data_IF_174466522872
#
_entry.id   IF_174466522872
#
_cell.length_a   1.000
_cell.length_b   1.000
_cell.length_c   1.000
_cell.angle_alpha   90.00
_cell.angle_beta   90.00
_cell.angle_gamma   90.00
#
_symmetry.space_group_name_H-M   'P 1'
#
loop_
_entity.id
_entity.type
_entity.pdbx_description
1 polymer ?
#
# COMPACT_ATOMS: atom_id res chain seq x y z
N UNK A 1 -4.86 -1.71 -37.02
CA UNK A 1 -4.49 -2.04 -35.67
C UNK A 1 -3.26 -0.66 -35.53
N UNK A 2 -4.32 0.17 -34.27
CA UNK A 2 -3.60 1.60 -33.88
C UNK A 2 -2.17 1.06 -33.42
N UNK A 3 -1.24 2.05 -33.99
CA UNK A 3 -0.07 1.69 -33.62
C UNK A 3 0.50 1.81 -31.74
N UNK A 4 1.34 0.68 -32.12
CA UNK A 4 1.79 0.57 -30.32
C UNK A 4 2.54 2.35 -29.84
N UNK A 5 2.85 3.31 -30.60
CA UNK A 5 3.37 4.52 -30.15
C UNK A 5 2.23 5.12 -30.44
N UNK A 6 1.00 5.19 -30.98
CA UNK A 6 0.03 5.75 -31.00
C UNK A 6 -0.65 5.96 -29.67
N UNK A 7 -0.77 4.62 -29.03
CA UNK A 7 -1.31 4.46 -27.62
C UNK A 7 -0.38 5.13 -26.68
N UNK A 8 0.60 5.34 -26.84
CA UNK A 8 1.18 6.34 -25.62
C UNK A 8 1.31 7.82 -25.57
N UNK A 9 0.35 8.63 -26.63
CA UNK A 9 -0.10 9.81 -27.21
C UNK A 9 -0.85 10.42 -25.64
N UNK A 10 -1.66 9.32 -25.44
CA UNK A 10 -2.79 9.60 -24.37
C UNK A 10 -3.79 10.72 -24.93
N UNK A 11 -4.95 10.60 -24.08
CA UNK A 11 -6.01 11.48 -24.04
C UNK A 11 -5.69 12.64 -23.21
N UNK A 12 -6.55 14.12 -23.62
CA UNK A 12 -6.12 15.15 -22.83
C UNK A 12 -7.01 14.89 -21.86
N UNK A 13 -6.81 14.88 -20.55
CA UNK A 13 -7.56 15.11 -19.09
C UNK A 13 -8.36 16.66 -18.78
N UNK A 14 -9.46 16.84 -18.51
CA UNK A 14 -9.66 17.79 -17.90
C UNK A 14 -9.18 17.51 -16.14
N UNK A 15 -8.42 19.26 -15.47
CA UNK A 15 -8.52 19.28 -14.60
C UNK A 15 -9.45 19.65 -13.57
N UNK A 16 -9.85 19.25 -12.77
CA UNK A 16 -10.75 19.68 -11.91
C UNK A 16 -10.19 20.75 -11.06
N UNK A 17 -10.78 21.89 -10.80
CA UNK A 17 -10.06 22.90 -9.56
C UNK A 17 -9.92 21.93 -8.35
N UNK A 18 -9.36 23.00 -8.07
CA UNK A 18 -9.07 22.76 -6.61
C UNK A 18 -10.04 22.40 -5.46
N UNK A 19 -10.47 21.50 -5.06
CA UNK A 19 -10.99 21.34 -3.67
C UNK A 19 -10.31 21.64 -2.29
N UNK A 20 -10.40 22.58 -1.54
CA UNK A 20 -9.35 23.12 -0.12
C UNK A 20 -10.05 21.94 0.60
N UNK A 21 -11.43 21.82 0.63
CA UNK A 21 -12.00 21.11 2.07
C UNK A 21 -11.31 19.57 1.66
N UNK A 22 -11.61 19.01 0.68
CA UNK A 22 -11.47 17.37 0.25
C UNK A 22 -9.78 17.19 0.51
N UNK A 23 -8.63 18.37 0.23
CA UNK A 23 -7.26 18.56 0.48
C UNK A 23 -7.04 18.14 2.30
N UNK A 24 -7.88 19.30 2.57
CA UNK A 24 -7.57 19.01 4.11
C UNK A 24 -8.33 17.94 4.79
N UNK A 25 -9.25 17.39 4.70
CA UNK A 25 -9.48 15.74 5.28
C UNK A 25 -8.58 14.31 4.59
N UNK A 26 -7.53 14.70 3.38
CA UNK A 26 -6.36 13.82 3.09
C UNK A 26 -5.44 14.61 3.77
N UNK A 27 -5.12 15.41 3.97
CA UNK A 27 -3.96 15.96 4.75
C UNK A 27 -4.38 15.03 6.25
N UNK A 28 -5.47 15.43 7.08
CA UNK A 28 -5.65 15.34 8.24
C UNK A 28 -5.51 14.02 8.39
N UNK A 29 -6.61 12.75 7.31
CA UNK A 29 -6.22 11.10 7.15
C UNK A 29 -5.13 10.88 7.29
N UNK A 30 -4.14 11.56 6.15
CA UNK A 30 -2.84 11.16 6.30
C UNK A 30 -1.79 10.77 6.89
N UNK A 31 -2.07 12.04 7.72
CA UNK A 31 -1.45 12.58 9.28
C UNK A 31 -1.43 12.13 10.59
N UNK A 32 -3.22 11.56 10.30
CA UNK A 32 -3.02 10.36 11.47
C UNK A 32 -2.43 9.30 11.01
N UNK A 33 -3.06 8.63 10.02
CA UNK A 33 -3.09 7.14 9.46
C UNK A 33 -1.52 6.81 9.55
N UNK A 34 -0.63 7.88 9.59
CA UNK A 34 0.83 7.68 8.99
C UNK A 34 0.96 7.97 10.89
N UNK A 35 0.77 8.72 11.11
CA UNK A 35 1.20 9.23 12.72
C UNK A 35 0.96 7.94 13.57
N UNK A 36 -0.35 7.34 13.49
CA UNK A 36 -0.72 5.99 14.60
C UNK A 36 0.18 5.06 14.00
N UNK A 37 0.38 4.71 12.81
CA UNK A 37 1.45 3.58 12.32
C UNK A 37 2.73 3.63 12.55
N UNK A 38 3.23 5.38 12.87
CA UNK A 38 4.74 5.07 13.29
C UNK A 38 4.75 5.17 14.79
N UNK A 39 3.43 5.71 15.74
CA UNK A 39 3.27 5.71 16.89
C UNK A 39 3.20 4.14 17.69
N UNK A 40 2.72 3.64 16.38
CA UNK A 40 2.77 2.47 16.91
C UNK A 40 3.79 1.48 16.69
N UNK A 41 4.46 1.73 15.80
CA UNK A 41 5.75 1.39 15.59
C UNK A 41 6.83 1.15 16.58
N UNK A 42 7.16 2.85 17.03
CA UNK A 42 8.00 2.73 18.32
C UNK A 42 7.98 2.50 19.45
N UNK A 43 6.41 2.38 19.73
CA UNK A 43 6.03 1.31 21.12
C UNK A 43 6.05 0.17 21.28
N UNK A 44 5.79 -0.25 20.15
CA UNK A 44 5.39 -1.48 20.16
C UNK A 44 6.27 -2.89 19.58
N UNK A 45 7.22 -2.08 18.41
CA UNK A 45 8.08 -2.62 17.84
C UNK A 45 9.39 -2.34 17.05
N UNK A 46 10.63 -2.47 18.42
CA UNK A 46 11.99 -1.79 18.89
C UNK A 46 12.27 -1.40 17.01
N UNK A 47 12.40 -0.27 16.66
CA UNK A 47 12.46 0.14 15.38
C UNK A 47 11.82 0.38 14.35
N UNK A 48 12.25 1.46 13.60
CA UNK A 48 11.46 2.02 12.58
C UNK A 48 10.67 1.45 11.35
N UNK A 49 10.83 -0.08 11.89
CA UNK A 49 10.10 -1.11 11.05
C UNK A 49 8.70 -0.66 10.08
N UNK A 50 8.04 0.13 10.49
CA UNK A 50 6.43 0.64 10.03
C UNK A 50 7.14 1.70 9.44
N UNK A 51 8.32 2.06 9.03
CA UNK A 51 8.02 2.93 7.97
C UNK A 51 8.64 2.52 6.61
N UNK A 52 7.65 1.40 6.09
CA UNK A 52 7.36 0.66 5.11
C UNK A 52 7.06 1.42 4.02
N UNK A 53 8.09 2.06 3.17
CA UNK A 53 7.77 2.89 1.97
C UNK A 53 6.66 3.10 1.48
N UNK A 54 5.68 1.48 1.11
CA UNK A 54 4.26 1.39 0.80
C UNK A 54 3.37 2.01 1.72
N UNK A 55 3.47 2.08 2.56
CA UNK A 55 2.46 3.09 3.49
C UNK A 55 2.34 4.69 3.34
N UNK A 56 3.60 4.77 2.77
CA UNK A 56 3.37 6.20 2.26
C UNK A 56 2.42 6.32 0.75
N UNK A 57 2.88 5.50 -0.17
CA UNK A 57 1.89 5.39 -1.24
C UNK A 57 0.01 4.80 -0.88
N UNK A 58 0.28 3.55 0.12
CA UNK A 58 -1.21 3.19 0.74
C UNK A 58 -2.02 4.91 1.83
N UNK A 59 -1.11 5.27 1.72
CA UNK A 59 -1.96 7.14 2.68
C UNK A 59 -2.19 7.63 1.61
N UNK A 60 -1.78 8.03 0.21
CA UNK A 60 -2.10 8.20 -0.26
C UNK A 60 -3.57 8.11 -1.22
N UNK A 61 -3.20 6.64 -1.56
CA UNK A 61 -4.66 6.10 -2.17
C UNK A 61 -5.88 5.75 -0.93
N UNK A 62 -5.59 5.89 0.56
CA UNK A 62 -6.82 5.77 1.15
C UNK A 62 -7.20 7.13 1.27
N UNK A 63 -6.63 8.37 1.46
CA UNK A 63 -6.34 9.97 1.98
C UNK A 63 -6.91 10.42 0.82
N UNK A 64 -6.00 10.54 0.17
CA UNK A 64 -6.64 11.53 -1.00
C UNK A 64 -7.25 10.96 -2.30
N UNK A 65 -7.23 9.46 -2.63
CA UNK A 65 -8.20 9.04 -3.74
C UNK A 65 -9.05 7.84 -3.02
N UNK A 66 -9.96 8.12 -2.23
CA UNK A 66 -10.61 6.84 -1.22
C UNK A 66 -11.67 6.02 -2.09
N UNK A 67 -12.00 6.51 -3.40
CA UNK A 67 -12.77 6.04 -4.38
C UNK A 67 -11.93 5.11 -5.54
N UNK A 68 -11.08 5.39 -5.48
CA UNK A 68 -9.71 4.20 -6.34
C UNK A 68 -10.47 2.82 -5.75
N UNK A 69 -10.92 1.72 -6.95
CA UNK A 69 -10.95 0.71 -6.40
C UNK A 69 -9.76 -0.45 -5.92
N UNK A 70 -8.51 0.63 -5.94
CA UNK A 70 -6.89 0.15 -5.55
C UNK A 70 -6.86 0.46 -3.93
N UNK A 71 -7.80 1.35 -4.02
CA UNK A 71 -7.77 1.98 -2.34
C UNK A 71 -8.78 1.28 -1.31
N UNK A 72 -9.70 0.03 -2.21
CA UNK A 72 -10.89 -0.53 -0.98
C UNK A 72 -10.00 -1.77 -0.12
N UNK A 73 -11.05 -1.78 1.11
CA UNK A 73 -10.11 -2.78 2.01
C UNK A 73 -9.56 -4.41 1.47
N UNK A 74 -9.93 -5.09 0.36
CA UNK A 74 -10.27 -6.00 0.76
C UNK A 74 -8.36 -6.04 -0.10
N UNK A 75 -8.40 -4.75 -1.28
CA UNK A 75 -7.55 -5.11 -2.12
C UNK A 75 -6.14 -4.48 -1.03
N UNK A 76 -6.43 -3.32 -0.41
CA UNK A 76 -5.46 -3.02 0.81
C UNK A 76 -4.85 -3.94 1.61
N UNK A 77 -5.50 -4.87 2.47
CA UNK A 77 -5.33 -5.55 3.15
C UNK A 77 -4.79 -7.30 2.32
N UNK A 78 -5.75 -7.92 1.52
CA UNK A 78 -5.06 -8.75 1.00
C UNK A 78 -4.33 -8.52 0.15
N UNK A 79 -4.14 -7.64 -0.97
CA UNK A 79 -3.36 -7.54 -1.87
C UNK A 79 -2.09 -7.21 -1.02
N UNK A 80 -1.50 -5.98 0.04
CA UNK A 80 -0.49 -6.19 0.85
C UNK A 80 0.12 -7.29 1.74
N UNK A 81 -0.64 -8.22 2.26
CA UNK A 81 -0.72 -9.17 2.50
C UNK A 81 -0.17 -10.10 2.00
N UNK A 82 -0.63 -10.60 0.69
CA UNK A 82 0.11 -11.47 0.03
C UNK A 82 1.00 -11.16 -1.13
N UNK A 83 1.17 -9.97 -1.52
CA UNK A 83 2.70 -9.29 -2.01
C UNK A 83 3.79 -9.33 -0.57
N UNK A 84 3.89 -9.52 0.24
CA UNK A 84 4.58 -9.18 1.41
C UNK A 84 5.29 -10.71 1.22
N UNK A 85 4.17 -11.63 1.55
CA UNK A 85 4.62 -13.11 1.74
C UNK A 85 5.30 -13.45 0.29
N UNK A 86 4.94 -13.29 -1.13
CA UNK A 86 5.45 -13.09 -1.70
C UNK A 86 6.97 -12.87 -1.94
N UNK A 87 7.09 -11.86 -1.51
CA UNK A 87 8.79 -10.90 -0.81
C UNK A 87 9.63 -11.87 -0.08
N UNK A 88 8.90 -12.21 0.67
CA UNK A 88 9.57 -12.99 1.96
C UNK A 88 9.85 -14.65 1.39
N UNK A 89 9.19 -15.02 0.51
CA UNK A 89 9.39 -16.39 0.08
C UNK A 89 10.74 -16.18 -0.86
N UNK A 90 10.70 -15.17 -2.09
CA UNK A 90 11.45 -14.74 -2.83
C UNK A 90 13.18 -14.51 -2.22
N UNK A 91 13.26 -13.90 -0.80
CA UNK A 91 14.08 -13.55 -0.24
C UNK A 91 14.77 -14.59 0.54
N UNK A 92 13.87 -15.48 1.17
CA UNK A 92 14.67 -17.26 1.96
C UNK A 92 15.07 -17.67 0.53
N UNK A 93 14.62 -17.63 -0.68
CA UNK A 93 15.36 -18.71 -1.47
C UNK A 93 16.52 -17.88 -2.36
N UNK A 94 16.90 -16.89 -2.49
CA UNK A 94 17.18 -16.24 -3.24
C UNK A 94 18.29 -14.82 -2.97
N UNK A 95 18.03 -14.62 -1.58
CA UNK A 95 18.45 -13.63 -0.51
C UNK A 95 18.12 -12.25 -1.24
N UNK A 96 19.31 -11.30 -1.06
CA UNK A 96 18.96 -9.87 -1.51
C UNK A 96 19.77 -9.92 -2.95
N UNK A 97 19.32 -10.39 -3.86
CA UNK A 97 19.37 -10.16 -4.94
C UNK A 97 18.86 -9.61 -5.98
N UNK A 98 19.26 -9.38 -6.88
CA UNK A 98 18.20 -8.40 -8.07
C UNK A 98 17.69 -8.99 -8.82
N UNK A 99 17.49 -10.95 -9.28
CA UNK A 99 16.81 -11.95 -9.16
C UNK A 99 15.75 -11.95 -8.23
N UNK A 100 15.94 -12.02 -7.13
CA UNK A 100 14.73 -11.85 -5.78
C UNK A 100 13.82 -10.58 -6.11
N UNK A 101 14.04 -9.60 -6.10
CA UNK A 101 13.68 -8.26 -6.39
C UNK A 101 12.61 -8.31 -7.78
N UNK A 102 13.27 -8.52 -8.75
CA UNK A 102 12.21 -8.93 -9.98
C UNK A 102 11.04 -9.89 -9.81
N UNK A 103 11.29 -11.30 -9.39
CA UNK A 103 10.09 -12.05 -8.63
C UNK A 103 9.66 -11.40 -7.61
N UNK A 104 9.91 -10.63 -7.18
CA UNK A 104 9.33 -10.59 -6.11
C UNK A 104 7.77 -9.57 -6.31
N UNK A 105 8.32 -8.92 -6.86
CA UNK A 105 7.67 -7.31 -7.42
C UNK A 105 6.30 -8.00 -8.82
N UNK A 106 7.03 -8.77 -9.62
CA UNK A 106 6.49 -9.52 -10.53
C UNK A 106 5.32 -10.07 -10.42
N UNK A 107 5.78 -11.60 -9.49
CA UNK A 107 5.07 -12.52 -8.92
C UNK A 107 3.79 -11.48 -7.98
N UNK A 108 4.20 -10.47 -6.80
CA UNK A 108 2.98 -9.87 -6.25
C UNK A 108 2.02 -9.33 -7.03
N UNK A 109 2.56 -8.36 -8.87
CA UNK A 109 1.46 -8.32 -9.68
C UNK A 109 0.75 -9.49 -9.98
N UNK A 110 1.03 -10.32 -10.26
CA UNK A 110 0.44 -11.53 -10.67
C UNK A 110 -0.69 -12.00 -9.76
N UNK A 111 0.03 -12.22 -8.76
CA UNK A 111 -0.59 -12.83 -7.41
C UNK A 111 -2.12 -12.08 -7.78
N UNK A 112 -2.01 -10.71 -6.85
CA UNK A 112 -2.70 -9.64 -7.20
C UNK A 112 -3.78 -9.29 -7.97
N UNK A 113 -3.45 -10.06 -9.34
CA UNK A 113 -4.44 -9.78 -10.52
C UNK A 113 -5.19 -11.34 -10.44
N UNK A 114 -4.80 -12.08 -9.98
CA UNK A 114 -5.54 -13.59 -10.30
C UNK A 114 -6.29 -13.62 -8.78
N UNK A 115 -6.08 -12.88 -7.48
CA UNK A 115 -6.73 -13.15 -6.41
C UNK A 115 -7.89 -11.79 -6.64
N UNK A 116 -8.33 -10.73 -7.54
CA UNK A 116 -8.88 -9.53 -7.74
C UNK A 116 -8.52 -8.73 -6.47
N UNK A 117 -7.39 -8.07 -5.91
CA UNK A 117 -6.94 -7.62 -5.35
C UNK A 117 -5.62 -7.09 -5.36
N UNK A 118 -5.73 -6.13 -6.53
CA UNK A 118 -4.52 -4.77 -6.69
C UNK A 118 -4.33 -3.89 -5.78
N UNK A 119 -3.49 -3.37 -5.10
CA UNK A 119 -2.56 -2.47 -4.54
C UNK A 119 -1.45 -2.55 -4.65
N UNK A 120 -1.44 -1.11 -5.43
CA UNK A 120 0.09 -1.08 -6.31
C UNK A 120 1.13 -1.28 -4.90
N UNK A 121 0.86 -0.05 -3.55
CA UNK A 121 1.96 -0.58 -2.58
C UNK A 121 2.03 -1.62 -2.21
N UNK A 122 1.24 -2.95 -2.43
CA UNK A 122 1.70 -3.93 -1.91
C UNK A 122 3.13 -4.46 -2.56
N UNK A 123 2.72 -4.62 -3.67
CA UNK A 123 4.31 -4.75 -4.61
C UNK A 123 5.69 -4.23 -4.43
N UNK A 124 5.17 -2.88 -3.21
CA UNK A 124 6.20 -2.14 -3.06
C UNK A 124 7.14 -2.82 -1.52
N UNK A 125 5.64 -3.44 -0.77
CA UNK A 125 5.46 -4.05 0.12
C UNK A 125 6.74 -5.54 0.08
N UNK A 126 6.38 -5.91 -1.15
CA UNK A 126 7.02 -7.60 -1.75
C UNK A 126 8.74 -7.16 -2.10
N UNK A 127 8.64 -5.55 -2.74
CA UNK A 127 10.04 -5.29 -2.83
C UNK A 127 11.06 -5.30 -1.47
N UNK A 128 10.20 -4.47 -0.22
CA UNK A 128 10.55 -4.44 0.91
C UNK A 128 10.83 -5.54 1.52
N UNK A 129 10.59 -6.70 1.68
CA UNK A 129 10.61 -8.07 2.21
C UNK A 129 12.08 -8.20 1.49
N UNK A 130 12.40 -7.97 0.39
CA UNK A 130 13.86 -8.47 -0.43
C UNK A 130 15.12 -7.34 0.09
N UNK A 131 14.90 -6.13 0.14
CA UNK A 131 15.84 -4.69 -0.23
C UNK A 131 15.77 -4.33 1.52
N UNK A 132 15.05 -4.93 2.34
CA UNK A 132 15.00 -4.38 3.61
C UNK A 132 16.51 -4.82 4.13
N UNK A 133 16.52 -4.49 5.18
CA UNK A 133 17.73 -3.99 6.36
C UNK A 133 17.27 -5.14 7.25
N UNK A 134 18.47 -5.93 8.24
CA UNK A 134 18.62 -6.85 8.91
C UNK A 134 17.11 -7.29 9.60
N UNK A 135 16.70 -5.86 10.14
CA UNK A 135 15.63 -5.87 10.89
C UNK A 135 14.25 -6.72 10.25
N UNK A 136 14.06 -6.00 8.98
CA UNK A 136 13.27 -6.88 8.22
C UNK A 136 12.90 -8.17 7.82
N UNK A 137 14.33 -8.67 7.73
CA UNK A 137 14.89 -9.75 7.22
C UNK A 137 15.06 -11.01 8.86
N UNK A 138 14.82 -10.48 9.36
CA UNK A 138 15.22 -10.98 11.15
C UNK A 138 13.49 -11.26 11.53
N UNK A 139 12.39 -10.53 10.82
CA UNK A 139 11.33 -10.89 11.12
C UNK A 139 10.81 -12.02 10.36
N UNK A 140 11.42 -12.06 9.03
CA UNK A 140 10.95 -13.42 8.13
C UNK A 140 9.55 -13.18 7.87
N UNK A 141 8.75 -14.72 8.46
CA UNK A 141 7.27 -15.01 7.81
C UNK A 141 6.50 -14.22 8.85
N UNK A 142 7.24 -13.56 9.76
CA UNK A 142 6.28 -12.61 10.51
C UNK A 142 6.28 -11.09 9.75
N UNK A 143 7.00 -10.64 9.00
CA UNK A 143 6.75 -9.29 8.04
C UNK A 143 5.56 -8.71 7.22
N UNK A 144 4.85 -10.59 7.09
CA UNK A 144 3.78 -9.85 6.46
C UNK A 144 2.45 -9.50 7.20
N UNK A 145 2.21 -10.19 8.61
CA UNK A 145 1.67 -9.99 9.40
C UNK A 145 1.99 -8.78 10.39
N UNK A 146 2.99 -8.60 11.10
CA UNK A 146 3.33 -7.11 12.08
C UNK A 146 3.14 -6.19 11.76
N UNK A 147 4.58 -5.52 10.20
CA UNK A 147 4.49 -5.03 10.38
C UNK A 147 3.35 -4.07 8.76
N UNK A 148 3.25 -5.27 8.19
CA UNK A 148 2.48 -5.40 6.27
C UNK A 148 0.55 -5.03 7.29
N UNK A 149 0.14 -6.43 7.91
CA UNK A 149 -0.93 -6.60 8.36
C UNK A 149 -1.47 -5.46 9.04
N UNK A 150 -0.69 -5.38 10.38
CA UNK A 150 -1.27 -4.75 10.92
C UNK A 150 -1.41 -2.98 10.91
N UNK A 151 -0.41 -2.19 10.19
CA UNK A 151 -0.08 -1.16 9.89
C UNK A 151 -1.01 -0.54 8.37
N UNK A 152 -1.66 -1.78 7.71
CA UNK A 152 -2.75 -1.59 6.99
C UNK A 152 -3.82 -1.87 7.63
N UNK A 153 -4.11 -2.68 8.54
CA UNK A 153 -5.58 -2.23 9.41
C UNK A 153 -5.95 -0.96 10.47
N UNK A 154 -4.71 0.02 10.90
CA UNK A 154 -4.73 0.78 11.72
C UNK A 154 -4.57 1.73 10.20
N UNK A 155 -4.21 1.71 9.26
CA UNK A 155 -4.82 2.82 8.05
C UNK A 155 -5.71 2.87 7.88
N UNK A 156 -6.12 1.24 7.45
CA UNK A 156 -8.13 1.56 7.24
C UNK A 156 -8.89 1.59 8.29
N UNK A 157 -8.83 1.74 9.61
CA UNK A 157 -9.30 2.40 10.86
C UNK A 157 -9.53 3.84 10.52
N UNK A 158 -8.39 4.58 10.07
CA UNK A 158 -8.49 5.93 10.37
C UNK A 158 -9.06 6.28 9.14
N UNK A 159 -8.99 6.06 7.58
CA UNK A 159 -9.83 5.98 6.54
C UNK A 159 -11.03 5.80 6.73
N UNK A 160 -11.77 4.54 7.42
CA UNK A 160 -13.16 4.87 7.82
C UNK A 160 -13.63 4.98 8.68
N UNK A 161 -12.99 6.08 9.40
CA UNK A 161 -13.04 7.50 10.34
C UNK A 161 -13.19 8.39 9.60
N UNK A 162 -12.00 8.98 9.12
CA UNK A 162 -12.08 10.33 8.10
C UNK A 162 -12.51 10.32 7.00
N UNK A 163 -12.95 9.34 6.25
CA UNK A 163 -13.37 9.77 5.33
C UNK A 163 -15.00 9.50 4.97
N UNK A 164 -15.66 9.10 6.14
CA UNK A 164 -16.80 9.23 6.37
C UNK A 164 -17.27 10.12 7.84
N UNK A 165 -16.06 10.85 8.22
CA UNK A 165 -16.46 11.95 8.66
C UNK A 165 -16.91 13.43 7.69
N UNK A 166 -15.92 13.23 6.62
CA UNK A 166 -16.20 14.26 5.25
C UNK A 166 -17.79 13.88 4.52
N UNK A 167 -18.41 14.83 4.55
CA UNK A 167 -20.00 15.08 4.20
C UNK A 167 -19.69 14.71 3.02
N UNK A 168 -19.31 14.79 1.93
CA UNK A 168 -19.40 14.66 0.95
C UNK A 168 -18.33 13.26 0.11
N UNK A 169 -17.73 12.60 1.41
CA UNK A 169 -16.95 11.27 1.18
C UNK A 169 -17.44 10.51 1.15
N UNK A 170 -17.34 8.90 1.17
CA UNK A 170 -17.52 7.46 1.25
C UNK A 170 -16.67 6.45 1.36
N UNK A 171 -16.92 5.34 2.72
CA UNK A 171 -15.32 4.71 2.71
C UNK A 171 -15.59 3.81 3.87
N UNK A 172 -15.93 2.73 3.23
CA UNK A 172 -15.13 1.87 2.25
C UNK A 172 -16.51 1.79 0.84
N UNK A 173 -16.08 1.88 -0.48
CA UNK A 173 -17.32 1.56 -1.51
C UNK A 173 -17.87 0.00 -1.50
N UNK A 174 -17.00 -0.28 -1.37
CA UNK A 174 -17.07 -2.30 -0.95
C UNK A 174 -15.90 -3.02 -0.37
N UNK A 175 -16.07 -3.73 0.02
CA UNK A 175 -15.08 -4.80 0.42
C UNK A 175 -14.79 -5.56 -0.44
#
# INVERSE_FOLDING_TARGET
MKSYLAKMRGSRASRRDIDWHDAAWSWLGAFVGMGAVTMLGERWLTDQLLVVGSFGATSVLLYAAPESPFAQPRNVLLGSLLSALVGVACFEWFGATALAVALAVSLSVLVMQLTHSVHPPGAAAALIAVIGGADVHALGWWFPIIPIALGCSVMLIVAMLVNNLARHRRYPHYW
#
